data_IF_063706969507
#
_entry.id   IF_063706969507
#
_cell.length_a   1.000
_cell.length_b   1.000
_cell.length_c   1.000
_cell.angle_alpha   90.00
_cell.angle_beta   90.00
_cell.angle_gamma   90.00
#
_symmetry.space_group_name_H-M   'P 1'
#
loop_
_entity.id
_entity.type
_entity.pdbx_description
1 polymer ?
#
# COMPACT_ATOMS: atom_id res chain seq x y z
N UNK A 1 25.02 -19.53 -7.69
CA UNK A 1 24.74 -20.46 -6.70
C UNK A 1 24.03 -21.09 -7.72
N UNK A 2 23.63 -21.39 -8.85
CA UNK A 2 23.44 -21.95 -10.11
C UNK A 2 24.65 -22.78 -10.54
N UNK A 3 25.88 -22.12 -10.09
CA UNK A 3 27.65 -22.61 -10.24
C UNK A 3 27.80 -23.27 -9.10
N UNK A 4 27.12 -23.49 -7.71
CA UNK A 4 27.83 -24.57 -6.42
C UNK A 4 27.70 -25.70 -6.88
N UNK A 5 28.58 -26.40 -7.03
CA UNK A 5 28.72 -27.83 -6.78
C UNK A 5 27.78 -29.03 -6.35
N UNK A 6 28.22 -28.83 -4.87
CA UNK A 6 26.84 -29.13 -4.07
C UNK A 6 26.31 -28.44 -2.91
N UNK A 7 25.02 -28.18 -3.29
CA UNK A 7 24.03 -27.52 -2.07
C UNK A 7 23.20 -28.74 -1.08
N UNK A 8 23.27 -27.72 0.07
CA UNK A 8 22.79 -28.10 0.89
C UNK A 8 21.24 -28.86 0.80
N UNK A 9 20.57 -29.59 1.68
CA UNK A 9 19.19 -29.46 1.39
C UNK A 9 18.28 -28.40 1.50
N UNK A 10 18.73 -27.97 2.61
CA UNK A 10 18.23 -26.18 3.18
C UNK A 10 18.49 -24.86 1.63
N UNK A 11 19.99 -24.97 0.72
CA UNK A 11 19.95 -24.18 -0.09
C UNK A 11 18.69 -24.79 -0.97
N UNK A 12 18.69 -25.91 -1.21
CA UNK A 12 17.43 -26.48 -2.10
C UNK A 12 16.17 -26.11 -1.90
N UNK A 13 15.70 -26.34 -0.84
CA UNK A 13 14.52 -25.92 -0.38
C UNK A 13 14.40 -24.55 -0.74
N UNK A 14 15.42 -23.44 -0.49
CA UNK A 14 14.80 -22.33 -0.59
C UNK A 14 14.96 -21.50 -1.76
N UNK A 15 15.81 -22.16 -3.19
CA UNK A 15 15.80 -21.95 -4.40
C UNK A 15 14.31 -22.27 -4.87
N UNK A 16 13.80 -23.45 -4.22
CA UNK A 16 12.43 -24.06 -4.53
C UNK A 16 11.48 -23.04 -4.50
N UNK A 17 11.11 -22.70 -3.24
CA UNK A 17 10.32 -21.64 -3.09
C UNK A 17 10.35 -20.28 -3.29
N UNK A 18 11.61 -19.81 -3.38
CA UNK A 18 12.17 -18.72 -4.32
C UNK A 18 11.51 -18.49 -6.19
N UNK A 19 11.91 -19.82 -6.61
CA UNK A 19 11.27 -20.05 -7.88
C UNK A 19 9.52 -20.25 -7.62
N UNK A 20 8.82 -21.32 -6.99
CA UNK A 20 7.90 -21.31 -6.72
C UNK A 20 6.99 -19.82 -6.63
N UNK A 21 7.48 -19.11 -5.46
CA UNK A 21 6.96 -17.97 -5.11
C UNK A 21 6.93 -17.04 -6.59
N UNK A 22 7.58 -16.86 -7.41
CA UNK A 22 7.65 -16.04 -8.37
C UNK A 22 6.75 -16.78 -9.52
N UNK A 23 6.71 -18.04 -9.32
CA UNK A 23 5.66 -18.63 -10.43
C UNK A 23 4.50 -18.22 -10.44
N UNK A 24 4.11 -18.08 -9.26
CA UNK A 24 2.41 -17.87 -8.50
C UNK A 24 2.10 -16.68 -9.34
N UNK A 25 2.80 -15.19 -9.91
CA UNK A 25 2.71 -13.97 -10.95
C UNK A 25 2.35 -13.25 -10.43
N UNK A 26 1.69 -13.08 -8.89
CA UNK A 26 1.50 -12.08 -8.11
C UNK A 26 2.47 -11.13 -8.23
N UNK A 27 3.43 -11.11 -8.35
CA UNK A 27 4.60 -10.02 -8.53
C UNK A 27 4.79 -8.66 -7.78
N UNK A 28 5.06 -7.41 -8.02
CA UNK A 28 5.38 -6.68 -6.94
C UNK A 28 4.08 -6.05 -6.64
N UNK A 29 3.97 -5.85 -5.47
CA UNK A 29 2.32 -5.45 -4.95
C UNK A 29 1.07 -6.03 -4.81
N UNK A 30 1.50 -7.18 -5.76
CA UNK A 30 0.06 -8.18 -5.93
C UNK A 30 -0.53 -7.38 -6.97
N UNK A 31 0.18 -6.87 -8.21
CA UNK A 31 -0.52 -6.29 -9.48
C UNK A 31 -0.21 -7.03 -10.80
N UNK A 32 0.20 -8.48 -10.27
CA UNK A 32 1.26 -9.06 -11.64
C UNK A 32 2.65 -8.68 -11.27
N UNK A 33 3.24 -9.92 -11.93
CA UNK A 33 4.28 -9.75 -12.62
C UNK A 33 4.88 -11.25 -12.54
N UNK A 34 6.54 -11.25 -12.82
CA UNK A 34 7.45 -11.95 -12.68
C UNK A 34 8.29 -12.33 -11.17
N UNK A 35 8.17 -11.43 -10.30
CA UNK A 35 8.69 -11.17 -9.17
C UNK A 35 8.26 -10.23 -7.93
N UNK A 36 7.96 -11.66 -6.85
CA UNK A 36 7.26 -11.65 -5.97
C UNK A 36 8.17 -11.33 -4.89
N UNK A 37 9.00 -11.93 -5.10
CA UNK A 37 9.93 -12.12 -3.71
C UNK A 37 11.51 -11.81 -4.81
N UNK A 38 12.38 -11.03 -3.84
CA UNK A 38 13.82 -10.63 -4.42
C UNK A 38 14.58 -11.85 -3.74
N UNK A 39 14.10 -12.47 -2.51
CA UNK A 39 14.99 -13.37 -1.94
C UNK A 39 14.71 -14.40 -1.19
N UNK A 40 14.93 -15.53 -0.93
CA UNK A 40 14.48 -16.21 -0.07
C UNK A 40 15.50 -16.68 1.32
N UNK A 41 15.20 -16.23 2.02
CA UNK A 41 16.43 -16.62 3.49
C UNK A 41 15.51 -17.74 4.76
N UNK A 42 16.31 -19.28 4.45
CA UNK A 42 15.96 -20.07 5.60
C UNK A 42 16.97 -20.48 6.69
N UNK A 43 16.34 -20.13 7.92
CA UNK A 43 17.28 -20.61 9.04
C UNK A 43 16.82 -21.63 9.94
N UNK A 44 17.17 -23.20 10.37
CA UNK A 44 16.61 -24.01 10.87
C UNK A 44 17.81 -23.57 12.43
N UNK A 45 16.99 -24.56 13.06
CA UNK A 45 17.72 -24.81 14.23
C UNK A 45 16.57 -25.95 15.06
N UNK A 46 17.95 -26.89 15.93
CA UNK A 46 17.29 -27.98 16.56
C UNK A 46 15.97 -27.37 17.67
N UNK A 47 15.69 -28.44 17.49
CA UNK A 47 13.85 -28.26 18.20
C UNK A 47 13.89 -29.70 19.10
N UNK A 48 13.14 -29.46 19.96
CA UNK A 48 12.09 -30.51 21.08
C UNK A 48 11.58 -31.29 20.42
N UNK A 49 11.87 -33.07 20.46
CA UNK A 49 11.51 -34.15 19.11
C UNK A 49 9.77 -33.72 19.29
N UNK A 50 8.94 -33.54 20.07
CA UNK A 50 7.17 -33.45 20.15
C UNK A 50 7.37 -31.68 19.25
N UNK A 51 8.33 -30.89 18.71
CA UNK A 51 7.72 -29.37 18.23
C UNK A 51 8.97 -29.44 17.23
N UNK A 52 8.19 -28.56 16.57
CA UNK A 52 8.56 -27.97 15.22
C UNK A 52 7.59 -27.06 14.52
N UNK A 53 8.22 -25.78 15.48
CA UNK A 53 8.10 -24.54 15.29
C UNK A 53 8.51 -24.01 13.88
N UNK A 54 7.61 -23.11 13.04
CA UNK A 54 7.59 -21.93 11.99
C UNK A 54 7.34 -20.95 11.97
N UNK A 55 8.22 -20.10 11.43
CA UNK A 55 8.23 -18.97 11.64
C UNK A 55 8.24 -17.98 10.23
N UNK A 56 7.43 -17.66 9.82
CA UNK A 56 7.35 -16.65 8.26
C UNK A 56 7.45 -15.49 8.44
N UNK A 57 9.00 -14.63 8.37
CA UNK A 57 9.05 -13.21 8.57
C UNK A 57 9.22 -12.36 7.25
N UNK A 58 8.39 -11.82 6.77
CA UNK A 58 8.33 -11.27 5.15
C UNK A 58 9.67 -9.79 5.73
N UNK A 59 10.71 -9.30 5.00
CA UNK A 59 11.45 -8.01 4.66
C UNK A 59 10.78 -7.62 3.35
N UNK A 60 9.94 -5.69 3.95
CA UNK A 60 9.43 -5.40 2.93
C UNK A 60 10.37 -4.26 2.31
N UNK A 61 10.04 -3.98 1.13
CA UNK A 61 10.90 -2.30 0.48
C UNK A 61 11.55 -1.73 1.44
N UNK A 62 11.18 -1.45 2.64
CA UNK A 62 12.04 -0.49 3.39
C UNK A 62 12.89 -1.32 4.11
N UNK A 63 13.73 -2.35 3.47
CA UNK A 63 14.39 -2.87 3.98
C UNK A 63 15.92 -2.17 5.15
N UNK A 64 15.68 -1.94 6.16
CA UNK A 64 16.32 -0.86 6.93
C UNK A 64 17.55 -1.81 7.84
N UNK A 65 18.50 -1.94 7.37
CA UNK A 65 19.50 -2.84 8.05
C UNK A 65 21.12 -2.01 8.00
N UNK A 66 22.00 -2.27 8.99
CA UNK A 66 22.90 -1.50 9.05
C UNK A 66 23.98 -2.92 9.89
N UNK A 67 25.00 -3.16 10.17
CA UNK A 67 25.83 -3.79 10.82
C UNK A 67 27.12 -2.83 10.66
N UNK A 68 27.69 -2.44 12.06
CA UNK A 68 28.66 -1.89 12.12
C UNK A 68 30.12 -2.58 13.56
N UNK A 69 30.94 -2.52 13.15
CA UNK A 69 32.19 -2.83 14.76
C UNK A 69 32.72 -1.50 15.21
N UNK A 70 33.07 -1.58 16.34
CA UNK A 70 33.61 -0.22 17.07
C UNK A 70 34.70 -1.58 17.24
N UNK A 71 35.89 -0.56 16.84
CA UNK A 71 37.67 -1.28 17.27
C UNK A 71 38.25 0.12 17.74
N UNK A 72 38.00 0.75 18.39
CA UNK A 72 38.80 2.41 18.52
C UNK A 72 39.12 2.99 17.54
N UNK A 73 38.87 2.61 15.95
CA UNK A 73 39.59 3.52 14.94
C UNK A 73 39.27 5.07 14.70
N UNK A 74 37.83 5.14 15.35
CA UNK A 74 37.07 6.44 14.84
C UNK A 74 35.76 6.91 15.11
N UNK A 75 35.08 7.29 14.67
CA UNK A 75 33.75 7.73 14.38
C UNK A 75 33.29 6.84 13.42
N UNK A 76 32.16 5.79 13.66
CA UNK A 76 31.45 5.38 12.69
C UNK A 76 30.71 6.28 11.36
N UNK A 77 31.48 5.74 9.81
CA UNK A 77 30.58 6.84 9.04
C UNK A 77 29.36 6.09 8.41
N UNK A 78 28.56 6.48 8.04
CA UNK A 78 27.59 5.96 6.99
C UNK A 78 28.04 5.70 5.30
N UNK A 79 27.75 4.15 4.97
CA UNK A 79 28.63 4.68 4.10
C UNK A 79 27.59 5.44 2.69
N UNK A 80 28.22 6.07 1.18
CA UNK A 80 27.60 7.04 0.34
C UNK A 80 26.61 5.87 -0.56
N UNK A 81 25.63 6.46 -1.36
CA UNK A 81 25.04 5.62 -1.67
C UNK A 81 25.53 5.74 -3.32
N UNK A 82 25.77 4.45 -3.98
CA UNK A 82 26.22 4.33 -5.46
C UNK A 82 25.00 4.73 -6.12
N UNK A 83 23.95 5.71 -6.84
CA UNK A 83 23.62 6.03 -7.76
C UNK A 83 23.63 5.11 -8.99
N UNK A 84 24.66 4.87 -9.00
CA UNK A 84 25.17 4.10 -10.54
C UNK A 84 24.65 3.02 -10.63
N UNK A 85 24.24 2.07 -9.19
CA UNK A 85 23.69 0.91 -9.28
C UNK A 85 21.97 1.11 -9.53
N UNK A 86 21.58 2.17 -9.46
CA UNK A 86 20.29 2.19 -9.68
C UNK A 86 19.93 2.58 -11.77
N UNK A 87 19.30 1.74 -12.05
CA UNK A 87 18.91 1.84 -13.97
C UNK A 87 18.37 3.13 -14.18
N UNK A 88 18.54 3.74 -15.17
CA UNK A 88 18.04 4.68 -15.59
C UNK A 88 16.70 4.08 -16.30
N UNK A 89 15.60 4.36 -15.63
CA UNK A 89 14.25 3.85 -16.00
C UNK A 89 13.09 5.01 -16.36
N UNK A 90 13.05 4.79 -17.54
CA UNK A 90 11.88 6.12 -18.45
C UNK A 90 10.81 5.26 -17.74
N UNK A 91 9.92 6.08 -17.12
CA UNK A 91 8.00 6.11 -17.24
C UNK A 91 7.57 6.93 -17.90
N UNK A 92 6.63 5.66 -19.38
CA UNK A 92 6.09 6.31 -19.92
C UNK A 92 4.84 7.01 -19.52
N UNK A 93 4.67 7.98 -19.17
CA UNK A 93 3.64 8.88 -18.32
C UNK A 93 2.46 9.04 -19.55
N UNK A 94 2.56 8.97 -20.34
CA UNK A 94 1.24 9.34 -21.82
C UNK A 94 0.35 8.59 -21.82
N UNK A 95 0.41 7.01 -20.53
CA UNK A 95 -0.43 6.31 -21.03
C UNK A 95 -1.10 6.68 -19.63
N UNK A 96 -1.19 7.55 -18.49
CA UNK A 96 -1.32 7.43 -17.24
C UNK A 96 -2.74 8.14 -17.61
N UNK A 97 -4.26 8.01 -17.23
CA UNK A 97 -5.24 9.11 -17.50
C UNK A 97 -5.25 9.64 -16.17
N UNK A 98 -5.19 11.13 -16.47
CA UNK A 98 -5.08 12.94 -15.46
C UNK A 98 -6.90 12.20 -15.39
N UNK A 99 -7.04 12.70 -14.39
CA UNK A 99 -7.86 12.70 -13.08
C UNK A 99 -8.41 14.23 -12.62
N UNK A 100 -8.84 15.04 -12.63
CA UNK A 100 -9.55 16.26 -11.58
C UNK A 100 -10.05 15.71 -10.87
N UNK A 101 -10.04 15.51 -9.82
CA UNK A 101 -10.94 14.83 -8.30
C UNK A 101 -12.15 16.25 -7.88
N UNK A 102 -12.02 17.66 -8.33
CA UNK A 102 -12.82 18.54 -8.37
C UNK A 102 -14.11 18.26 -8.85
N UNK A 103 -14.13 17.90 -9.83
CA UNK A 103 -14.95 17.61 -11.13
C UNK A 103 -15.33 16.29 -11.27
N UNK A 104 -14.54 15.37 -10.44
CA UNK A 104 -15.04 13.75 -10.76
C UNK A 104 -16.36 13.49 -10.48
N UNK A 105 -17.08 12.73 -11.15
CA UNK A 105 -18.62 12.13 -11.28
C UNK A 105 -17.80 10.62 -10.71
N UNK A 106 -19.42 10.27 -9.93
CA UNK A 106 -19.28 8.47 -10.14
C UNK A 106 -19.66 7.73 -11.43
N UNK A 107 -19.78 8.63 -12.36
CA UNK A 107 -20.16 8.06 -13.60
C UNK A 107 -18.86 8.26 -14.53
N UNK A 108 -17.97 9.09 -14.23
CA UNK A 108 -17.11 9.20 -14.90
C UNK A 108 -15.93 8.07 -14.49
N UNK A 109 -16.07 7.85 -13.35
CA UNK A 109 -15.36 6.31 -12.60
C UNK A 109 -15.89 4.68 -13.60
N UNK A 110 -16.70 4.87 -13.74
CA UNK A 110 -17.54 3.70 -15.04
C UNK A 110 -16.84 3.29 -16.26
N UNK A 111 -15.75 4.28 -16.14
CA UNK A 111 -15.02 4.01 -17.60
C UNK A 111 -13.94 3.39 -17.28
N UNK A 112 -13.23 3.60 -15.87
CA UNK A 112 -11.65 2.71 -15.34
C UNK A 112 -12.72 1.30 -15.20
N UNK A 113 -11.55 0.84 -15.54
CA UNK A 113 -10.56 -0.63 -15.73
C UNK A 113 -10.29 -0.98 -14.59
N UNK A 114 -10.05 -2.25 -13.62
CA UNK A 114 -9.01 -3.00 -12.77
C UNK A 114 -7.67 -3.06 -14.00
N UNK A 115 -6.58 -2.33 -12.91
CA UNK A 115 -5.18 -2.01 -13.80
C UNK A 115 -4.85 -0.94 -14.30
N UNK A 116 -6.02 0.27 -14.82
CA UNK A 116 -5.93 1.18 -15.35
C UNK A 116 -4.71 2.00 -14.59
N UNK A 117 -3.67 3.01 -15.19
CA UNK A 117 -3.38 3.97 -14.25
C UNK A 117 -3.49 5.35 -14.24
N UNK A 118 -3.80 5.82 -13.12
CA UNK A 118 -4.22 7.16 -12.97
C UNK A 118 -3.41 8.18 -12.30
N UNK A 119 -3.15 9.58 -13.00
CA UNK A 119 -2.78 10.83 -12.05
C UNK A 119 -3.80 11.89 -11.72
N UNK A 120 -4.19 11.52 -10.45
CA UNK A 120 -4.77 12.64 -9.77
C UNK A 120 -4.21 13.96 -9.22
N UNK A 121 -5.09 14.81 -9.84
CA UNK A 121 -5.28 16.21 -9.56
C UNK A 121 -6.41 16.67 -8.62
N UNK A 122 -6.23 17.67 -7.14
CA UNK A 122 -7.19 17.95 -6.45
C UNK A 122 -6.98 17.62 -5.01
N UNK A 123 -8.45 17.53 -4.38
CA UNK A 123 -8.40 17.52 -3.03
C UNK A 123 -8.68 15.87 -2.32
N UNK A 124 -7.71 16.12 -1.26
CA UNK A 124 -7.91 14.37 -0.95
C UNK A 124 -8.05 14.26 0.77
N UNK A 125 -8.90 13.87 1.75
CA UNK A 125 -8.96 13.68 2.67
C UNK A 125 -7.87 12.14 3.24
N UNK A 126 -7.40 12.47 4.05
CA UNK A 126 -6.53 11.39 4.90
C UNK A 126 -7.33 11.06 6.21
N UNK A 127 -7.45 9.30 6.35
CA UNK A 127 -7.71 8.85 7.33
C UNK A 127 -7.56 7.45 7.56
N UNK A 128 -6.86 6.42 8.70
CA UNK A 128 -6.48 5.42 8.77
C UNK A 128 -7.46 4.86 10.02
N UNK A 129 -6.88 3.72 10.59
CA UNK A 129 -7.26 2.47 11.71
C UNK A 129 -8.01 3.85 12.65
N UNK A 130 -7.34 4.25 13.57
CA UNK A 130 -7.73 5.31 14.69
C UNK A 130 -9.14 6.45 14.29
N UNK A 131 -8.91 7.09 13.53
CA UNK A 131 -9.35 7.95 12.36
C UNK A 131 -10.86 7.49 12.15
N UNK A 132 -11.14 6.28 11.10
CA UNK A 132 -12.50 5.46 11.31
C UNK A 132 -12.93 5.07 12.47
N UNK A 133 -12.53 4.30 13.35
CA UNK A 133 -13.03 4.07 14.64
C UNK A 133 -13.58 5.37 15.20
N UNK A 134 -13.38 6.10 15.09
CA UNK A 134 -13.18 7.66 16.49
C UNK A 134 -14.96 8.39 14.93
N UNK A 135 -14.88 8.11 14.10
CA UNK A 135 -15.71 8.36 12.58
C UNK A 135 -16.85 7.44 13.54
N UNK A 136 -17.03 6.24 12.74
CA UNK A 136 -17.71 5.23 13.99
C UNK A 136 -18.43 5.58 14.73
N UNK A 137 -17.56 5.65 16.00
CA UNK A 137 -18.44 5.91 17.36
C UNK A 137 -19.12 7.18 17.36
N UNK A 138 -18.89 8.39 16.40
CA UNK A 138 -19.22 9.51 16.69
C UNK A 138 -20.38 9.54 15.83
N UNK A 139 -21.06 8.49 14.95
CA UNK A 139 -21.82 8.36 14.42
C UNK A 139 -22.69 7.41 14.89
N UNK A 140 -22.44 6.54 15.38
CA UNK A 140 -22.72 5.40 16.64
C UNK A 140 -23.97 6.11 17.18
N UNK A 141 -23.12 7.11 17.86
CA UNK A 141 -23.53 8.17 19.17
C UNK A 141 -24.90 9.70 18.62
N UNK A 142 -24.67 9.23 17.13
CA UNK A 142 -25.49 10.61 16.50
C UNK A 142 -24.99 11.86 16.62
N UNK A 143 -23.38 12.16 16.55
CA UNK A 143 -23.12 13.00 17.01
C UNK A 143 -22.69 13.55 15.53
N UNK A 144 -22.82 12.95 14.29
CA UNK A 144 -22.72 13.28 12.66
C UNK A 144 -20.92 13.03 12.73
N UNK A 145 -20.64 13.82 11.81
CA UNK A 145 -19.46 13.83 11.16
C UNK A 145 -18.63 14.65 12.06
N UNK A 146 -16.85 14.71 11.98
CA UNK A 146 -16.03 15.79 12.42
C UNK A 146 -16.46 16.98 11.83
N UNK A 147 -16.51 18.03 12.77
CA UNK A 147 -17.07 19.36 12.09
C UNK A 147 -16.04 20.04 11.46
N UNK A 148 -16.12 20.28 10.25
CA UNK A 148 -15.53 21.09 9.18
C UNK A 148 -14.70 20.12 8.30
N UNK A 149 -15.03 18.91 8.11
CA UNK A 149 -14.62 17.93 7.64
C UNK A 149 -15.41 17.57 6.79
N UNK A 150 -15.25 17.94 5.38
CA UNK A 150 -16.23 17.42 4.60
C UNK A 150 -15.71 16.05 3.41
N UNK A 151 -16.19 14.81 3.63
CA UNK A 151 -15.73 13.86 2.34
C UNK A 151 -17.17 13.46 1.90
N UNK A 152 -17.58 14.16 0.79
CA UNK A 152 -18.83 14.19 -0.09
C UNK A 152 -17.82 14.42 -1.35
N UNK A 153 -18.15 13.23 -1.82
CA UNK A 153 -17.33 13.30 -3.75
C UNK A 153 -16.07 13.56 -3.20
N UNK A 154 -15.39 13.33 -2.05
CA UNK A 154 -13.25 13.14 -1.90
C UNK A 154 -12.95 11.82 -1.97
N UNK A 155 -12.21 11.21 -2.65
CA UNK A 155 -10.95 10.27 -2.07
C UNK A 155 -10.69 10.19 -0.50
N UNK A 156 -11.07 9.01 -0.09
CA UNK A 156 -10.06 9.21 1.46
C UNK A 156 -8.66 8.44 1.09
N UNK A 157 -7.53 8.99 2.13
CA UNK A 157 -6.40 8.40 1.40
C UNK A 157 -5.61 7.53 2.93
N UNK A 158 -5.66 6.36 2.93
CA UNK A 158 -5.01 5.51 4.06
C UNK A 158 -3.32 6.23 4.06
N UNK A 159 -3.69 7.23 4.88
CA UNK A 159 -2.02 7.31 5.02
C UNK A 159 -1.73 7.77 6.72
N UNK A 160 -0.32 7.41 7.23
CA UNK A 160 -0.23 7.97 8.27
C UNK A 160 1.28 8.77 7.92
N UNK A 161 0.76 10.16 7.52
CA UNK A 161 2.30 10.87 7.27
C UNK A 161 2.87 11.33 8.07
N UNK A 162 4.33 11.52 7.78
CA UNK A 162 5.65 11.96 8.55
C UNK A 162 5.47 13.10 8.91
N UNK A 163 6.03 13.65 10.33
CA UNK A 163 5.82 15.23 10.23
C UNK A 163 6.64 16.02 9.24
N UNK A 164 6.23 17.12 8.57
CA UNK A 164 7.35 17.78 7.91
C UNK A 164 8.25 18.17 8.75
N UNK A 165 10.08 18.25 7.60
CA UNK A 165 10.99 18.49 8.67
C UNK A 165 11.15 20.07 7.47
N UNK A 166 11.74 21.09 7.87
CA UNK A 166 12.25 22.56 7.65
C UNK A 166 10.72 23.13 6.34
N UNK A 167 11.16 23.19 5.61
CA UNK A 167 10.37 23.37 3.84
C UNK A 167 9.28 22.54 3.86
N UNK A 168 9.50 21.17 3.86
CA UNK A 168 8.32 20.71 3.59
C UNK A 168 6.91 20.85 3.87
N UNK A 169 6.71 20.51 2.51
CA UNK A 169 4.51 20.60 2.83
C UNK A 169 3.78 19.66 3.90
N UNK A 170 4.82 17.80 3.56
CA UNK A 170 4.40 17.49 4.67
C UNK A 170 5.96 15.97 4.48
N UNK A 171 5.65 15.17 5.50
CA UNK A 171 6.62 14.23 5.28
C UNK A 171 6.74 13.17 4.35
N UNK A 172 7.52 12.13 4.35
CA UNK A 172 6.88 10.87 4.00
C UNK A 172 5.46 10.62 4.18
N UNK A 173 4.96 10.44 2.88
CA UNK A 173 3.32 10.19 3.27
C UNK A 173 3.18 8.87 1.80
N UNK A 174 3.66 7.42 2.89
CA UNK A 174 3.26 6.53 1.97
C UNK A 174 1.52 5.38 1.97
N UNK A 175 1.30 4.84 1.39
CA UNK A 175 -0.15 4.03 1.56
C UNK A 175 -0.04 3.23 2.96
N UNK A 176 -1.09 2.88 3.89
CA UNK A 176 -1.14 1.88 4.36
C UNK A 176 -1.95 0.70 3.99
N UNK A 177 -1.93 -0.57 4.78
CA UNK A 177 -2.60 -1.76 4.13
C UNK A 177 -4.23 -1.56 4.12
N UNK A 178 -4.68 -1.44 3.20
CA UNK A 178 -6.28 -1.03 2.93
C UNK A 178 -7.25 -2.07 3.93
N UNK A 179 -7.07 -3.69 3.90
CA UNK A 179 -7.62 -4.49 4.71
C UNK A 179 -8.11 -4.01 5.58
N UNK A 180 -7.06 -3.33 7.02
CA UNK A 180 -7.78 -3.28 8.27
C UNK A 180 -9.11 -1.89 8.43
N UNK A 181 -9.18 -1.37 7.00
CA UNK A 181 -10.59 -0.37 7.38
C UNK A 181 -11.55 -1.48 6.12
N UNK A 182 -11.38 -2.34 6.25
CA UNK A 182 -12.87 -3.14 5.61
C UNK A 182 -13.90 -3.01 6.23
N UNK A 183 -13.56 -3.61 7.42
CA UNK A 183 -15.00 -3.24 8.32
C UNK A 183 -15.87 -1.75 8.52
N UNK A 184 -15.10 -0.96 7.92
CA UNK A 184 -15.39 0.65 7.93
C UNK A 184 -16.39 0.61 6.73
N UNK A 185 -15.95 -0.17 5.71
CA UNK A 185 -16.15 0.78 4.00
C UNK A 185 -17.60 1.18 3.85
N UNK A 186 -18.41 0.04 4.07
CA UNK A 186 -19.99 0.52 4.08
C UNK A 186 -20.62 1.48 4.56
N UNK A 187 -19.96 1.59 6.08
CA UNK A 187 -20.00 2.72 6.69
C UNK A 187 -19.97 4.02 6.05
N UNK A 188 -18.61 4.20 5.43
CA UNK A 188 -17.84 5.35 4.92
C UNK A 188 -18.69 5.96 3.86
N UNK A 189 -18.93 4.93 3.19
CA UNK A 189 -19.22 4.85 1.77
C UNK A 189 -20.81 5.65 1.90
N UNK A 190 -21.87 4.60 2.37
CA UNK A 190 -23.27 5.25 2.82
C UNK A 190 -23.37 6.57 3.25
N UNK A 191 -22.66 6.81 4.12
CA UNK A 191 -22.73 7.88 5.26
C UNK A 191 -21.81 9.50 5.29
N UNK A 192 -20.95 9.12 4.22
CA UNK A 192 -19.78 10.20 3.88
C UNK A 192 -20.23 10.82 2.44
N UNK A 193 -20.39 9.94 1.48
CA UNK A 193 -20.64 10.04 0.05
C UNK A 193 -19.33 10.34 -0.31
N UNK A 194 -18.00 9.48 -0.23
CA UNK A 194 -16.66 9.26 -0.59
C UNK A 194 -16.80 8.91 -2.25
N UNK A 195 -16.22 8.99 -2.95
CA UNK A 195 -16.23 8.36 -4.11
C UNK A 195 -15.02 7.25 -3.99
N UNK A 196 -14.04 7.26 -3.50
CA UNK A 196 -13.13 5.94 -3.34
C UNK A 196 -12.33 5.63 -2.14
N UNK A 197 -11.72 4.98 -2.25
CA UNK A 197 -9.81 4.93 -1.07
C UNK A 197 -9.26 4.57 -1.99
N UNK A 198 -7.77 5.28 -1.43
CA UNK A 198 -5.84 4.89 -1.95
C UNK A 198 -5.75 4.52 -1.03
N UNK A 199 -5.16 3.38 -0.93
CA UNK A 199 -4.01 2.67 -0.15
C UNK A 199 -3.56 1.49 -0.60
N UNK A 200 -3.04 0.60 -0.03
CA UNK A 200 -2.31 -0.70 -0.40
C UNK A 200 -2.90 -2.07 0.14
N UNK A 201 -2.18 -2.78 -0.77
CA UNK A 201 -2.91 -4.39 -0.87
C UNK A 201 -4.35 -4.63 -1.31
N UNK A 202 -4.90 -6.03 -1.30
CA UNK A 202 -6.01 -6.52 -1.62
C UNK A 202 -6.93 -5.95 -0.54
N UNK A 203 -8.49 -5.87 -1.30
CA UNK A 203 -9.43 -5.82 -0.69
C UNK A 203 -10.53 -7.07 -0.09
N UNK A 204 -11.12 -7.01 0.79
CA UNK A 204 -12.23 -8.09 1.24
C UNK A 204 -13.01 -8.28 -0.50
N UNK A 205 -13.50 -9.60 0.01
CA UNK A 205 -14.67 -9.93 -0.93
C UNK A 205 -16.24 -8.98 -0.50
N UNK A 206 -16.60 -8.88 0.88
CA UNK A 206 -17.78 -7.87 1.44
C UNK A 206 -17.37 -6.07 0.72
N UNK A 207 -16.19 -6.08 1.41
CA UNK A 207 -15.81 -4.65 0.84
C UNK A 207 -15.77 -4.55 -0.50
N UNK A 208 -15.46 -5.49 -1.62
CA UNK A 208 -15.60 -5.34 -3.06
C UNK A 208 -16.92 -5.32 -3.84
N UNK A 209 -17.70 -6.05 -3.24
CA UNK A 209 -19.25 -5.71 -3.33
C UNK A 209 -20.02 -4.57 -2.49
N UNK A 210 -19.45 -3.56 -1.54
CA UNK A 210 -19.58 -2.63 -0.88
C UNK A 210 -19.22 -1.31 -2.11
N UNK A 211 -18.18 -1.30 -2.61
CA UNK A 211 -17.74 -0.72 -3.50
C UNK A 211 -18.42 -0.24 -5.13
N UNK A 212 -19.00 -1.83 -5.43
CA UNK A 212 -20.24 -1.85 -6.10
C UNK A 212 -21.68 -1.58 -6.19
N UNK A 213 -22.01 -1.56 -4.78
CA UNK A 213 -23.57 -1.55 -4.37
C UNK A 213 -22.79 0.53 -4.70
N UNK A 214 -22.33 0.74 -4.45
CA UNK A 214 -21.79 2.94 -3.81
C UNK A 214 -21.40 3.03 -5.26
N UNK A 215 -20.95 2.24 -6.18
CA UNK A 215 -20.36 2.79 -7.50
C UNK A 215 -18.90 3.41 -7.11
N UNK A 216 -18.30 3.03 -5.94
CA UNK A 216 -17.38 3.61 -5.54
C UNK A 216 -16.20 2.86 -6.42
N UNK A 217 -14.59 3.40 -6.22
CA UNK A 217 -13.63 2.43 -6.48
C UNK A 217 -12.16 2.72 -5.19
N UNK A 218 -12.01 1.76 -5.68
CA UNK A 218 -10.39 1.30 -4.88
C UNK A 218 -9.14 1.78 -5.60
N UNK A 219 -7.91 2.50 -5.05
CA UNK A 219 -6.83 2.74 -5.58
C UNK A 219 -6.04 2.75 -5.06
N UNK A 220 -4.22 2.08 -5.88
CA UNK A 220 -3.51 1.48 -4.81
C UNK A 220 -2.38 2.51 -5.02
N UNK A 221 -2.12 3.09 -3.94
CA UNK A 221 -0.88 4.05 -4.23
C UNK A 221 0.78 3.04 -3.96
N UNK A 222 1.55 3.46 -4.19
CA UNK A 222 3.09 2.55 -4.78
C UNK A 222 3.48 2.35 -2.78
N UNK A 223 3.22 0.88 -2.58
CA UNK A 223 3.99 0.91 -1.62
C UNK A 223 5.21 0.63 -1.40
N UNK A 224 6.19 1.86 0.15
CA UNK A 224 7.35 2.14 -0.03
C UNK A 224 7.59 2.80 -0.80
N UNK A 225 7.27 3.89 -1.82
CA UNK A 225 7.26 4.76 -2.09
C UNK A 225 7.02 6.29 -1.43
N UNK A 226 7.04 5.99 -0.22
CA UNK A 226 6.16 7.11 0.84
C UNK A 226 7.14 8.81 0.22
N UNK A 227 8.48 8.79 0.20
CA UNK A 227 8.69 10.06 -0.39
C UNK A 227 8.87 10.79 -2.03
N UNK A 228 8.86 9.35 -2.59
CA UNK A 228 8.14 10.20 -4.22
C UNK A 228 6.59 10.58 -3.78
N UNK A 229 5.90 9.94 -3.29
CA UNK A 229 4.40 10.16 -3.74
C UNK A 229 4.26 11.25 -2.81
N UNK A 230 5.21 11.59 -1.64
CA UNK A 230 4.88 12.96 -0.76
C UNK A 230 5.02 14.63 -1.41
N UNK A 231 6.08 14.26 -2.59
CA UNK A 231 6.22 15.11 -3.89
C UNK A 231 5.22 15.52 -5.08
N UNK A 232 3.89 14.48 -4.50
CA UNK A 232 2.69 14.92 -5.37
C UNK A 232 1.74 15.67 -4.41
N UNK A 233 1.85 15.89 -3.45
CA UNK A 233 0.92 16.76 -2.20
C UNK A 233 1.85 18.05 -2.40
N UNK A 234 0.80 18.80 -2.34
CA UNK A 234 1.07 20.53 -2.85
C UNK A 234 0.78 21.25 -1.49
N UNK A 235 -0.15 20.96 -1.21
CA UNK A 235 -0.33 21.52 0.59
C UNK A 235 -1.44 20.37 1.26
N UNK A 236 -0.74 20.86 2.78
CA UNK A 236 -1.31 19.87 3.56
C UNK A 236 -1.82 20.61 4.75
N UNK A 237 -3.51 20.66 5.17
CA UNK A 237 -4.00 20.91 6.26
C UNK A 237 -4.76 19.80 7.13
N UNK A 238 -4.19 19.99 8.57
CA UNK A 238 -5.06 19.11 9.64
C UNK A 238 -6.27 20.17 9.90
N UNK A 239 -7.35 19.20 9.74
CA UNK A 239 -8.74 19.57 9.55
C UNK A 239 -9.85 18.93 10.68
N UNK A 240 -8.90 17.84 11.30
CA UNK A 240 -9.88 16.78 12.67
C UNK A 240 -8.98 15.92 13.41
N UNK A 241 -8.97 15.41 14.77
CA UNK A 241 -8.40 14.81 15.16
C UNK A 241 -7.00 15.05 15.55
N UNK A 242 -6.71 16.06 15.76
CA UNK A 242 -5.50 16.84 16.10
C UNK A 242 -4.77 15.79 17.16
N UNK A 243 -5.03 15.06 18.50
CA UNK A 243 -4.95 14.37 19.34
C UNK A 243 -4.50 13.28 18.79
N UNK A 244 -5.16 12.74 17.75
CA UNK A 244 -4.19 11.34 17.26
C UNK A 244 -2.78 11.29 16.38
N UNK A 245 -2.18 12.28 16.37
CA UNK A 245 -1.14 12.75 15.84
C UNK A 245 -0.40 12.31 14.50
N UNK A 246 0.08 11.37 13.76
CA UNK A 246 0.09 10.86 12.54
C UNK A 246 -1.34 10.33 11.75
N UNK A 247 -2.01 10.00 12.55
CA UNK A 247 -3.81 9.37 12.13
C UNK A 247 -4.41 10.58 12.41
N UNK A 248 -4.41 11.70 12.75
CA UNK A 248 -4.98 12.74 12.46
C UNK A 248 -6.03 12.71 11.00
N UNK A 249 -6.71 13.73 10.39
CA UNK A 249 -7.69 14.12 9.50
C UNK A 249 -6.95 15.20 8.78
N UNK A 250 -6.46 14.94 7.56
CA UNK A 250 -6.03 16.03 6.62
C UNK A 250 -6.42 16.16 5.17
N UNK A 251 -6.79 17.13 5.15
CA UNK A 251 -7.03 18.02 3.76
C UNK A 251 -5.57 18.18 2.79
N UNK A 252 -5.59 17.54 2.05
CA UNK A 252 -4.22 17.28 1.00
C UNK A 252 -4.71 17.90 -0.54
N UNK A 253 -4.17 18.51 -1.06
CA UNK A 253 -4.02 18.94 -2.19
C UNK A 253 -2.86 18.53 -2.95
N UNK A 254 -3.24 17.22 -3.41
CA UNK A 254 -2.50 16.55 -4.57
C UNK A 254 -2.29 17.12 -6.00
N UNK A 255 -1.42 17.01 -7.18
CA UNK A 255 -0.89 17.27 -8.15
C UNK A 255 -0.12 16.18 -9.12
N UNK A 256 -1.17 15.17 -9.67
CA UNK A 256 -0.41 13.93 -10.69
C UNK A 256 0.24 12.55 -9.60
N UNK A 257 -1.06 12.75 -8.65
CA UNK A 257 -0.57 11.90 -7.88
C UNK A 257 -0.82 10.26 -8.58
N UNK A 258 0.41 9.60 -8.60
CA UNK A 258 -0.31 7.91 -9.24
C UNK A 258 -0.33 6.99 -8.63
N UNK A 259 -1.90 6.72 -9.36
CA UNK A 259 -2.35 5.44 -8.57
C UNK A 259 -2.38 4.42 -9.75
N UNK A 260 -3.16 3.23 -9.27
CA UNK A 260 -4.26 2.25 -10.03
C UNK A 260 -4.99 1.77 -9.35
N UNK A 261 -6.07 1.53 -10.50
CA UNK A 261 -6.98 0.85 -10.29
C UNK A 261 -7.09 -0.45 -9.92
N UNK A 262 -7.09 -0.90 -8.69
CA UNK A 262 -7.11 -2.35 -8.36
C UNK A 262 -8.90 -2.84 -8.08
N UNK A 263 -9.72 -2.12 -7.64
CA UNK A 263 -11.20 -2.02 -7.74
C UNK A 263 -12.00 -1.32 -8.41
N UNK A 264 -12.76 -1.47 -9.46
CA UNK A 264 -13.34 -0.46 -10.39
C UNK A 264 -15.01 -0.71 -9.99
N UNK A 265 -15.83 0.27 -10.23
CA UNK A 265 -17.06 0.82 -9.87
C UNK A 265 -17.77 -0.91 -9.76
N UNK A 266 -17.85 -1.84 -11.03
CA UNK A 266 -19.22 -2.52 -10.59
C UNK A 266 -17.84 -4.35 -10.32
N UNK A 267 -17.04 -3.75 -9.23
CA UNK A 267 -16.50 -4.53 -7.93
C UNK A 267 -15.65 -5.45 -8.49
N UNK A 268 -15.18 -5.71 -9.83
CA UNK A 268 -13.82 -6.19 -10.38
C UNK A 268 -12.28 -5.68 -9.46
N UNK A 269 -12.25 -6.63 -9.06
CA UNK A 269 -10.33 -6.98 -8.46
C UNK A 269 -9.68 -7.03 -8.70
N UNK A 270 -8.52 -6.81 -8.77
CA UNK A 270 -7.15 -7.06 -9.67
C UNK A 270 -6.37 -7.74 -9.19
N UNK A 271 -6.60 -8.39 -8.04
CA UNK A 271 -6.40 -9.34 -6.76
C UNK A 271 -6.73 -11.14 -6.67
N UNK A 272 -8.36 -10.83 -7.33
CA UNK A 272 -9.18 -11.84 -7.62
C UNK A 272 -8.47 -13.27 -8.19
N UNK A 273 -7.73 -12.46 -9.06
CA UNK A 273 -6.84 -13.42 -9.88
C UNK A 273 -5.67 -14.30 -9.29
N UNK A 274 -5.17 -13.92 -8.15
CA UNK A 274 -4.69 -15.12 -7.51
C UNK A 274 -5.11 -16.01 -6.45
N UNK A 275 -6.74 -15.51 -6.10
CA UNK A 275 -7.01 -16.27 -5.01
C UNK A 275 -7.29 -17.86 -5.68
N UNK A 276 -7.31 -18.16 -7.30
CA UNK A 276 -7.62 -19.09 -7.67
C UNK A 276 -6.05 -19.88 -7.83
N UNK A 277 -4.80 -19.62 -7.89
CA UNK A 277 -3.93 -20.43 -8.01
C UNK A 277 -3.59 -21.59 -6.75
N UNK A 278 -3.53 -23.14 -7.16
CA UNK A 278 -3.40 -24.08 -6.82
C UNK A 278 -2.21 -23.85 -6.86
N UNK A 279 -1.79 -23.86 -5.30
CA UNK A 279 -0.73 -24.23 -4.37
C UNK A 279 -0.49 -26.01 -4.98
N UNK A 280 0.24 -26.58 -5.96
CA UNK A 280 0.11 -27.83 -5.69
C UNK A 280 1.63 -28.15 -5.21
N UNK A 281 0.97 -29.27 -3.73
CA UNK A 281 2.06 -29.82 -2.57
C UNK A 281 2.84 -31.01 -3.59
N UNK A 282 3.97 -30.74 -3.61
CA UNK A 282 4.82 -31.47 -4.08
C UNK A 282 5.11 -32.30 -2.45
N UNK A 283 4.93 -33.41 -2.83
CA UNK A 283 5.58 -34.49 -1.55
C UNK A 283 6.84 -34.39 -1.21
N UNK A 284 7.30 -33.59 -0.47
CA UNK A 284 8.37 -33.64 0.24
C UNK A 284 8.70 -35.41 1.25
#
# INVERSE_FOLDING_TARGET
ISEKSNPTNIEKLRLELFNKINSLGIGAQGLGGLTTVLDVKIKDYPTHAASQPVAMIPNCAATRHLHFSIDGSGVAELPDVDMSVYPDLEMDYSKYKKVDLNILTREQMSDWNIGDTLLLTGTIITGRDAAHKRIKQMLDNGEGLPKGVDFDNKFIYYVGPVDAVDDEVIGPAGPTTATRMDCFTDMMLEKTGILGMIGKAERGQATTQSIKKHKASYLIAVGGAAYLISKSIKKAKKIAFEDMGMEAIYELEVKDMPVTVAVDSEGHNIHSIFQNIQVVSTKV
#
